data_IF_339206850485
#
_entry.id   IF_339206850485
#
_cell.length_a   1.000
_cell.length_b   1.000
_cell.length_c   1.000
_cell.angle_alpha   90.00
_cell.angle_beta   90.00
_cell.angle_gamma   90.00
#
_symmetry.space_group_name_H-M   'P 1'
#
loop_
_entity.id
_entity.type
_entity.pdbx_description
1 polymer ?
#
# COMPACT_ATOMS: atom_id res chain seq x y z
N UNK A 1 3.21 8.47 69.25
CA UNK A 1 2.20 7.32 69.94
C UNK A 1 1.67 6.57 68.70
N UNK A 2 1.19 5.41 68.76
CA UNK A 2 0.66 4.49 68.18
C UNK A 2 1.18 3.89 66.62
N UNK A 3 1.97 2.80 66.99
CA UNK A 3 1.53 1.54 66.84
C UNK A 3 2.16 0.96 65.60
N UNK A 4 2.90 0.35 65.11
CA UNK A 4 3.12 -0.38 64.06
C UNK A 4 2.51 -2.09 64.18
N UNK A 5 2.23 -2.66 63.35
CA UNK A 5 1.71 -4.08 63.31
C UNK A 5 2.16 -4.68 61.28
N UNK A 6 3.55 -4.77 61.37
CA UNK A 6 3.89 -6.39 60.44
C UNK A 6 2.96 -7.36 60.05
N UNK A 7 2.53 -7.50 59.28
CA UNK A 7 1.95 -8.97 59.41
C UNK A 7 2.15 -9.94 58.15
N UNK A 8 3.14 -11.17 58.09
CA UNK A 8 3.94 -11.71 56.73
C UNK A 8 2.97 -12.76 56.70
N UNK A 9 2.13 -13.38 55.28
CA UNK A 9 1.94 -14.80 55.39
C UNK A 9 2.03 -14.47 53.60
N UNK A 10 3.77 -15.51 53.34
CA UNK A 10 3.41 -16.95 52.90
C UNK A 10 2.77 -17.22 51.79
N UNK A 11 3.24 -17.85 50.67
CA UNK A 11 2.75 -18.48 49.48
C UNK A 11 2.20 -19.64 49.68
N UNK A 12 1.72 -20.37 49.46
CA UNK A 12 1.74 -22.03 49.13
C UNK A 12 2.55 -22.57 48.39
N UNK A 13 2.71 -23.62 47.98
CA UNK A 13 3.62 -24.28 46.68
C UNK A 13 3.38 -24.96 45.51
N UNK A 14 3.87 -25.08 44.91
CA UNK A 14 4.23 -26.17 43.55
C UNK A 14 3.30 -27.05 43.43
N UNK A 15 2.02 -27.61 42.85
CA UNK A 15 2.11 -29.02 42.23
C UNK A 15 2.31 -29.27 40.90
N UNK A 16 3.28 -30.00 40.95
CA UNK A 16 3.68 -31.25 40.19
C UNK A 16 2.85 -32.26 39.79
N UNK A 17 2.51 -32.50 38.70
CA UNK A 17 1.95 -33.64 38.02
C UNK A 17 2.42 -34.23 37.14
N UNK A 18 2.73 -35.11 36.68
CA UNK A 18 3.79 -35.76 35.79
C UNK A 18 2.78 -37.36 35.14
N UNK A 19 2.89 -37.16 33.83
CA UNK A 19 2.67 -38.44 33.06
C UNK A 19 1.59 -39.48 33.16
N UNK A 20 1.86 -40.50 32.35
CA UNK A 20 2.06 -40.56 31.09
C UNK A 20 1.15 -41.50 30.21
N UNK A 21 1.21 -41.28 28.65
CA UNK A 21 0.74 -41.61 27.73
C UNK A 21 1.14 -41.90 26.49
N UNK A 22 2.22 -42.52 26.33
CA UNK A 22 2.70 -43.15 24.86
C UNK A 22 1.71 -44.47 24.04
N UNK A 23 1.27 -44.36 23.67
CA UNK A 23 1.21 -45.67 22.40
C UNK A 23 1.36 -45.38 21.31
N UNK A 24 1.98 -46.22 20.67
CA UNK A 24 2.61 -46.73 19.28
C UNK A 24 1.60 -47.92 18.40
N UNK A 25 1.95 -47.73 17.37
CA UNK A 25 1.21 -49.31 16.63
C UNK A 25 -0.54 -48.83 15.89
N UNK A 26 -0.53 -48.83 14.66
CA UNK A 26 -0.35 -49.72 13.39
C UNK A 26 -0.61 -49.35 12.51
N UNK A 27 -0.10 -49.44 10.93
CA UNK A 27 -0.48 -49.26 9.88
C UNK A 27 -1.46 -49.73 9.65
N UNK A 28 -2.46 -48.77 8.37
CA UNK A 28 -3.26 -49.46 8.07
C UNK A 28 -3.22 -48.88 6.67
N UNK A 29 -3.07 -49.24 5.60
CA UNK A 29 -3.06 -49.21 4.40
C UNK A 29 -3.95 -49.18 3.59
N UNK A 30 -4.48 -47.94 2.96
CA UNK A 30 -5.71 -47.96 2.46
C UNK A 30 -5.70 -46.95 0.84
N UNK A 31 -6.22 -47.48 -0.23
CA UNK A 31 -5.60 -46.50 -1.09
C UNK A 31 -6.57 -45.85 -2.32
N UNK A 32 -6.33 -44.62 -2.04
CA UNK A 32 -7.62 -44.27 -2.61
C UNK A 32 -6.91 -42.76 -3.63
N UNK A 33 -6.36 -43.37 -5.12
CA UNK A 33 -6.32 -42.51 -6.01
C UNK A 33 -7.08 -41.17 -5.83
N UNK A 34 -6.41 -39.73 -5.64
CA UNK A 34 -7.21 -38.52 -6.23
C UNK A 34 -5.85 -37.71 -6.88
N UNK A 35 -6.63 -37.58 -8.21
CA UNK A 35 -5.99 -36.82 -9.60
C UNK A 35 -5.65 -35.68 -8.83
N UNK A 36 -3.96 -35.62 -8.71
CA UNK A 36 -3.26 -34.63 -8.71
C UNK A 36 -3.73 -33.98 -10.23
N UNK A 37 -4.24 -32.73 -9.97
CA UNK A 37 -4.45 -31.59 -11.37
C UNK A 37 -3.16 -30.81 -11.22
N UNK A 38 -2.24 -31.05 -11.58
CA UNK A 38 -0.58 -30.11 -12.15
C UNK A 38 -1.02 -28.68 -12.10
N UNK A 39 -0.66 -28.10 -11.08
CA UNK A 39 -0.72 -26.77 -11.02
C UNK A 39 1.09 -26.92 -11.67
N UNK A 40 0.89 -25.33 -12.87
CA UNK A 40 1.47 -25.01 -13.11
C UNK A 40 2.53 -24.54 -12.38
N UNK A 41 4.06 -25.60 -12.63
CA UNK A 41 5.23 -25.19 -12.36
C UNK A 41 5.05 -23.29 -11.83
N UNK A 42 5.80 -22.86 -10.63
CA UNK A 42 6.34 -21.75 -10.22
C UNK A 42 7.56 -21.41 -10.46
N UNK A 43 7.68 -20.38 -11.45
CA UNK A 43 8.53 -20.27 -13.05
C UNK A 43 9.19 -19.21 -12.31
N UNK A 44 10.71 -19.50 -12.14
CA UNK A 44 11.55 -18.83 -11.31
C UNK A 44 11.81 -17.59 -11.91
N UNK A 45 11.40 -16.67 -11.24
CA UNK A 45 11.73 -14.90 -11.42
C UNK A 45 13.71 -14.50 -11.77
N UNK A 46 14.16 -14.86 -12.71
CA UNK A 46 15.37 -13.95 -13.16
C UNK A 46 14.95 -12.81 -13.02
N UNK A 47 15.47 -11.39 -12.83
CA UNK A 47 15.34 -9.86 -13.31
C UNK A 47 14.79 -9.30 -14.58
N UNK A 48 13.97 -10.51 -14.89
CA UNK A 48 13.08 -9.67 -16.18
C UNK A 48 12.28 -8.66 -15.62
N UNK A 49 11.91 -7.92 -16.63
CA UNK A 49 10.83 -6.68 -16.41
C UNK A 49 9.25 -7.42 -16.74
N UNK A 50 8.41 -6.57 -15.75
CA UNK A 50 7.53 -7.33 -16.03
C UNK A 50 6.66 -7.51 -16.97
N UNK A 51 6.34 -8.56 -17.57
CA UNK A 51 5.08 -8.38 -18.66
C UNK A 51 3.87 -8.04 -18.55
N UNK A 52 3.49 -7.08 -18.04
CA UNK A 52 2.52 -6.38 -17.31
C UNK A 52 2.20 -4.99 -18.09
N UNK A 53 1.15 -4.72 -18.30
CA UNK A 53 0.66 -3.60 -19.42
C UNK A 53 -0.22 -2.96 -19.05
N UNK A 54 -0.86 -1.59 -19.16
CA UNK A 54 -1.65 -0.82 -18.62
C UNK A 54 -2.43 -0.46 -19.64
N UNK A 55 -3.93 -0.70 -19.82
CA UNK A 55 -4.96 -0.35 -20.60
C UNK A 55 -6.07 0.06 -19.87
N UNK A 56 -6.85 1.15 -20.46
CA UNK A 56 -8.19 2.16 -20.05
C UNK A 56 -9.65 0.93 -19.88
N UNK A 57 -9.37 0.22 -20.55
CA UNK A 57 -10.64 -1.23 -20.40
C UNK A 57 -10.42 -2.42 -20.76
N UNK A 58 -11.20 -3.36 -19.57
CA UNK A 58 -10.52 -4.79 -19.71
C UNK A 58 -11.80 -5.89 -20.53
N UNK A 59 -12.92 -5.11 -20.61
CA UNK A 59 -14.29 -5.70 -21.36
C UNK A 59 -14.58 -6.88 -22.43
N UNK A 60 -13.21 -6.02 -23.60
CA UNK A 60 -13.60 -6.85 -24.78
C UNK A 60 -12.72 -8.08 -24.83
N UNK A 61 -13.07 -9.30 -25.53
CA UNK A 61 -12.16 -10.67 -25.36
C UNK A 61 -10.77 -10.63 -25.79
N UNK A 62 -11.02 -9.58 -26.75
CA UNK A 62 -9.55 -9.30 -27.21
C UNK A 62 -9.26 -7.84 -27.08
N UNK A 63 -7.80 -7.49 -26.61
CA UNK A 63 -7.47 -5.90 -26.30
C UNK A 63 -6.37 -5.58 -27.10
N UNK A 64 -6.04 -4.58 -27.96
CA UNK A 64 -5.62 -3.88 -28.36
C UNK A 64 -4.80 -3.07 -27.91
N UNK A 65 -3.31 -3.66 -27.51
CA UNK A 65 -2.10 -2.47 -27.06
C UNK A 65 -1.51 -1.76 -27.73
N UNK A 66 -1.64 -0.58 -28.15
CA UNK A 66 -0.50 0.46 -29.02
C UNK A 66 0.08 1.49 -28.27
N UNK A 67 0.56 2.45 -29.18
CA UNK A 67 1.39 3.49 -28.28
C UNK A 67 2.74 2.87 -27.71
N UNK A 68 2.99 3.23 -26.74
CA UNK A 68 4.17 3.16 -25.81
C UNK A 68 4.38 2.10 -24.86
N UNK A 69 2.56 1.49 -24.76
CA UNK A 69 3.09 -0.17 -24.36
C UNK A 69 3.38 -1.08 -25.36
N UNK A 70 2.77 -0.55 -26.52
CA UNK A 70 3.00 -1.66 -27.70
C UNK A 70 4.77 -1.61 -28.07
N UNK A 71 5.57 -0.34 -27.96
CA UNK A 71 6.48 -0.17 -27.97
C UNK A 71 7.42 -0.63 -27.17
N UNK A 72 6.88 -0.48 -25.86
CA UNK A 72 7.59 -1.28 -24.96
C UNK A 72 7.67 -2.82 -25.16
N UNK A 73 6.18 -3.76 -25.06
CA UNK A 73 6.38 -5.17 -25.33
C UNK A 73 7.14 -5.41 -26.59
N UNK A 74 7.59 -4.48 -27.56
CA UNK A 74 8.14 -5.15 -28.89
C UNK A 74 9.89 -4.84 -28.60
N UNK A 75 10.27 -3.78 -28.20
CA UNK A 75 11.62 -3.11 -28.62
C UNK A 75 11.79 -3.57 -27.34
N UNK A 76 11.94 -3.53 -25.97
CA UNK A 76 12.40 -3.93 -24.84
C UNK A 76 12.06 -5.65 -24.82
N UNK A 77 10.79 -6.11 -24.37
CA UNK A 77 10.42 -7.16 -23.93
C UNK A 77 10.84 -8.56 -25.47
N UNK A 78 11.04 -7.86 -26.27
CA UNK A 78 10.96 -8.28 -27.47
C UNK A 78 9.57 -9.85 -27.46
N UNK A 79 8.56 -9.37 -26.95
CA UNK A 79 7.08 -10.32 -26.96
C UNK A 79 6.80 -10.18 -28.43
N UNK A 80 6.40 -11.39 -28.43
CA UNK A 80 5.75 -11.79 -30.17
C UNK A 80 4.44 -13.08 -29.72
N UNK A 81 3.65 -13.07 -31.19
CA UNK A 81 2.74 -14.03 -30.97
C UNK A 81 2.96 -15.71 -30.06
N UNK A 82 2.01 -15.80 -29.07
CA UNK A 82 1.72 -17.08 -28.13
C UNK A 82 2.85 -16.41 -26.86
N UNK A 83 3.62 -15.33 -26.65
CA UNK A 83 4.10 -15.06 -25.06
C UNK A 83 2.48 -14.43 -24.65
N UNK A 84 2.57 -14.62 -23.16
CA UNK A 84 2.07 -14.55 -22.10
C UNK A 84 2.04 -13.16 -21.33
N UNK A 85 1.08 -12.41 -20.83
CA UNK A 85 0.97 -10.71 -20.75
C UNK A 85 0.17 -10.83 -19.63
N UNK A 86 0.30 -9.72 -18.78
CA UNK A 86 -0.47 -9.47 -17.42
C UNK A 86 -1.55 -7.62 -18.05
N UNK A 87 -2.41 -7.95 -18.16
CA UNK A 87 -3.55 -6.81 -18.43
C UNK A 87 -3.74 -5.81 -17.41
N UNK A 88 -3.66 -4.39 -17.12
CA UNK A 88 -4.63 -4.39 -15.66
C UNK A 88 -5.31 -2.96 -15.99
N UNK A 89 -5.92 -2.47 -15.28
CA UNK A 89 -6.71 -1.05 -15.89
C UNK A 89 -6.60 0.07 -14.46
N UNK A 90 -5.97 -0.51 -13.32
CA UNK A 90 -5.42 0.14 -12.71
C UNK A 90 -6.38 1.05 -11.54
N UNK A 91 -7.95 0.37 -12.06
CA UNK A 91 -9.24 0.30 -11.42
C UNK A 91 -9.55 -0.64 -10.41
N UNK A 92 -8.62 -1.59 -10.57
CA UNK A 92 -8.84 -3.07 -9.70
C UNK A 92 -8.98 -4.24 -10.46
N UNK A 93 -8.95 -4.14 -11.85
CA UNK A 93 -9.28 -5.26 -12.56
C UNK A 93 -7.40 -4.98 -13.39
N UNK A 94 -7.63 -6.80 -13.37
CA UNK A 94 -6.63 -7.66 -13.90
C UNK A 94 -7.17 -8.57 -14.89
N UNK A 95 -6.36 -9.12 -16.44
CA UNK A 95 -6.16 -9.95 -16.75
C UNK A 95 -5.08 -10.81 -17.61
N UNK A 96 -4.89 -12.19 -17.29
CA UNK A 96 -3.77 -12.67 -18.24
C UNK A 96 -4.46 -12.92 -19.22
N UNK A 97 -3.81 -12.30 -20.60
CA UNK A 97 -3.84 -12.27 -21.86
C UNK A 97 -2.49 -13.17 -22.33
N UNK A 98 -2.59 -13.58 -24.01
CA UNK A 98 -2.08 -14.06 -24.57
C UNK A 98 -2.28 -13.43 -26.35
N UNK A 99 -0.83 -12.82 -26.73
CA UNK A 99 -0.40 -12.19 -27.61
C UNK A 99 -1.24 -13.54 -28.67
N UNK A 100 -1.92 -12.87 -29.82
CA UNK A 100 -2.27 -13.46 -30.95
C UNK A 100 -1.74 -12.49 -32.24
N UNK A 101 -1.50 -11.75 -31.93
CA UNK A 101 -1.58 -11.15 -33.60
C UNK A 101 0.24 -9.75 -32.89
N UNK A 102 1.16 -9.47 -33.57
CA UNK A 102 1.82 -8.42 -33.53
C UNK A 102 2.07 -7.67 -34.86
N UNK A 103 2.11 -6.82 -34.72
CA UNK A 103 2.21 -5.64 -35.69
C UNK A 103 3.54 -4.40 -35.29
N UNK A 104 3.60 -3.74 -35.99
CA UNK A 104 4.96 -2.68 -35.48
C UNK A 104 4.65 -1.69 -34.48
N UNK A 105 3.18 -1.61 -34.50
CA UNK A 105 3.07 -0.48 -33.19
C UNK A 105 1.41 -1.07 -32.29
N UNK A 106 1.71 -2.22 -32.58
CA UNK A 106 0.48 -2.78 -31.97
C UNK A 106 0.77 -4.31 -31.70
N UNK A 107 -0.03 -4.83 -30.30
CA UNK A 107 -0.04 -6.02 -29.92
C UNK A 107 -1.69 -6.13 -29.68
N UNK A 108 -2.47 -7.29 -30.61
CA UNK A 108 -3.60 -8.24 -30.31
C UNK A 108 -3.65 -8.94 -28.96
N UNK A 109 -4.03 -8.94 -27.93
CA UNK A 109 -3.94 -9.42 -26.67
C UNK A 109 -5.51 -10.19 -26.45
N UNK A 110 -5.21 -11.85 -26.19
CA UNK A 110 -6.56 -12.66 -26.29
C UNK A 110 -6.80 -12.73 -24.88
N UNK A 111 -7.73 -12.51 -24.35
CA UNK A 111 -7.67 -12.75 -22.62
C UNK A 111 -8.33 -14.13 -22.11
N UNK A 112 -7.27 -14.64 -21.26
CA UNK A 112 -7.73 -16.00 -20.87
C UNK A 112 -8.42 -15.99 -19.65
N UNK A 113 -7.81 -15.22 -18.71
CA UNK A 113 -8.55 -15.14 -17.70
C UNK A 113 -8.54 -13.79 -16.65
N UNK A 114 -9.78 -13.16 -16.29
CA UNK A 114 -10.05 -11.91 -15.58
C UNK A 114 -10.20 -11.84 -13.97
N UNK A 115 -9.44 -10.93 -13.28
CA UNK A 115 -9.61 -10.82 -11.98
C UNK A 115 -9.94 -9.14 -11.52
N UNK A 116 -10.79 -9.72 -10.42
CA UNK A 116 -11.35 -8.42 -9.62
C UNK A 116 -10.34 -8.19 -7.98
N UNK A 117 -9.56 -6.99 -8.03
CA UNK A 117 -9.79 -7.06 -6.72
C UNK A 117 -10.40 -6.64 -5.85
N UNK A 118 -10.59 -7.56 -4.78
CA UNK A 118 -11.37 -7.42 -3.70
C UNK A 118 -11.29 -6.19 -3.32
N UNK A 119 -12.77 -6.22 -2.53
CA UNK A 119 -13.05 -4.79 -1.39
C UNK A 119 -11.56 -4.60 -0.60
N UNK A 120 -11.64 -3.50 -0.62
CA UNK A 120 -10.45 -2.73 0.36
C UNK A 120 -10.76 -2.63 1.48
N UNK A 121 -9.76 -4.13 2.47
CA UNK A 121 -10.20 -4.24 4.03
C UNK A 121 -9.41 -3.46 4.89
N UNK A 122 -8.60 -2.68 4.43
CA UNK A 122 -8.27 -1.21 4.75
C UNK A 122 -7.53 -0.05 3.69
N UNK A 123 -7.79 1.20 4.19
CA UNK A 123 -6.98 2.09 3.25
C UNK A 123 -6.31 3.41 3.81
N UNK A 124 -5.14 3.70 3.42
CA UNK A 124 -4.05 4.76 3.91
C UNK A 124 -4.35 5.97 2.63
N UNK A 125 -4.71 7.22 3.15
CA UNK A 125 -4.80 8.20 2.43
C UNK A 125 -3.31 9.04 3.15
N UNK A 126 -2.35 9.61 2.27
CA UNK A 126 -2.15 10.39 2.71
C UNK A 126 -1.82 11.84 2.39
N UNK A 127 -2.32 12.63 3.14
CA UNK A 127 -1.51 14.40 2.64
C UNK A 127 -0.69 14.56 3.15
N UNK A 128 0.12 15.18 2.54
CA UNK A 128 1.18 15.64 2.20
C UNK A 128 1.66 17.08 1.48
N UNK A 129 2.12 18.23 2.63
CA UNK A 129 3.28 18.98 1.72
C UNK A 129 3.68 18.45 0.37
N UNK A 130 3.87 19.10 -0.41
CA UNK A 130 4.94 19.22 -1.70
C UNK A 130 6.33 19.62 -1.60
N UNK A 131 7.10 18.69 -1.42
CA UNK A 131 8.34 19.30 -1.34
C UNK A 131 8.94 19.75 -2.54
N UNK A 132 10.12 20.71 -2.28
CA UNK A 132 11.28 21.12 -3.90
C UNK A 132 11.70 20.44 -4.34
N UNK A 133 11.71 20.98 -5.81
CA UNK A 133 12.26 19.46 -6.55
C UNK A 133 11.56 18.78 -7.34
N UNK A 134 12.39 17.27 -7.63
CA UNK A 134 12.00 16.44 -8.24
C UNK A 134 11.86 15.29 -6.99
N UNK A 135 11.74 15.83 -5.66
CA UNK A 135 11.88 14.68 -4.11
C UNK A 135 10.43 14.15 -4.10
N UNK A 136 9.01 15.06 -4.65
CA UNK A 136 7.62 14.62 -4.72
C UNK A 136 7.64 13.55 -5.75
N UNK A 137 8.47 13.74 -6.75
CA UNK A 137 8.54 12.03 -7.95
C UNK A 137 8.55 11.41 -6.92
N UNK A 138 9.95 11.31 -6.58
CA UNK A 138 10.38 9.93 -5.56
C UNK A 138 9.36 9.64 -4.68
N UNK A 139 8.82 10.77 -4.00
CA UNK A 139 7.53 10.32 -3.00
C UNK A 139 6.24 9.77 -3.80
N UNK A 140 6.00 10.16 -4.46
CA UNK A 140 4.46 9.57 -5.36
C UNK A 140 4.80 8.13 -5.75
N UNK A 141 5.84 8.03 -6.54
CA UNK A 141 6.18 6.73 -6.54
C UNK A 141 6.48 5.53 -5.47
N UNK A 142 6.95 6.23 -4.57
CA UNK A 142 7.13 5.19 -3.18
C UNK A 142 5.72 4.89 -2.79
N UNK A 143 5.28 6.03 -2.78
CA UNK A 143 3.81 6.51 -2.12
C UNK A 143 2.91 4.84 -2.71
N UNK A 144 3.38 5.14 -3.98
CA UNK A 144 1.82 3.71 -5.30
C UNK A 144 2.78 2.71 -4.63
N UNK A 145 4.09 2.68 -4.69
CA UNK A 145 4.63 1.02 -4.29
C UNK A 145 4.27 0.61 -3.23
N UNK A 146 4.04 1.55 -2.15
CA UNK A 146 3.66 1.43 -0.53
C UNK A 146 2.52 1.02 -0.79
N UNK A 147 1.08 1.21 -1.56
CA UNK A 147 0.40 0.43 -1.16
C UNK A 147 -0.73 1.92 -1.12
N UNK A 148 -0.80 3.23 -0.72
CA UNK A 148 -1.00 3.69 -0.10
C UNK A 148 -2.31 4.31 -1.23
N UNK A 149 -3.61 4.33 -0.96
CA UNK A 149 -4.51 4.22 -2.22
C UNK A 149 -5.34 5.75 -2.51
N UNK A 150 -4.52 7.14 -2.01
CA UNK A 150 -4.57 7.88 -2.19
C UNK A 150 -3.65 8.94 -1.86
N UNK A 151 -3.23 10.24 -2.52
CA UNK A 151 -2.14 11.29 -2.32
C UNK A 151 -3.13 12.46 -2.69
N UNK A 152 -3.13 13.59 -1.21
CA UNK A 152 -3.51 14.41 -1.36
C UNK A 152 -2.44 15.67 -1.05
N UNK A 153 -1.99 16.05 -2.26
CA UNK A 153 -1.28 17.27 -2.17
C UNK A 153 -1.63 18.40 -1.20
N UNK A 154 -0.98 18.45 0.25
CA UNK A 154 -1.30 19.88 0.78
C UNK A 154 -0.87 20.99 0.66
N UNK A 155 -1.75 21.83 0.68
CA UNK A 155 -1.15 23.36 0.78
C UNK A 155 -1.16 23.95 2.19
N UNK A 156 -0.14 23.37 2.35
CA UNK A 156 0.06 23.89 3.97
C UNK A 156 0.74 25.58 4.13
N UNK A 157 -0.05 26.09 5.47
CA UNK A 157 0.32 27.63 5.38
C UNK A 157 1.93 27.82 5.49
N UNK A 158 3.12 26.66 5.81
CA UNK A 158 4.34 26.66 5.75
C UNK A 158 5.05 26.48 4.68
N UNK A 159 3.57 25.67 3.80
CA UNK A 159 4.19 25.34 2.33
C UNK A 159 4.50 26.41 1.17
N UNK A 160 5.67 26.28 0.57
CA UNK A 160 5.93 27.73 -0.19
C UNK A 160 5.84 26.49 -1.40
N UNK A 161 5.31 24.98 -2.22
CA UNK A 161 5.66 24.76 -3.32
C UNK A 161 3.76 24.60 -3.52
N UNK A 162 3.63 25.03 -4.53
CA UNK A 162 1.94 25.14 -5.33
C UNK A 162 2.18 23.59 -6.63
N UNK A 163 1.80 22.79 -6.64
CA UNK A 163 2.19 22.39 -7.72
C UNK A 163 0.91 22.69 -8.87
N UNK A 164 1.02 23.15 -10.03
CA UNK A 164 0.04 23.33 -11.04
C UNK A 164 -0.47 21.92 -11.84
N UNK A 165 -1.16 21.73 -12.35
CA UNK A 165 -2.24 20.97 -13.20
C UNK A 165 -1.40 19.62 -13.74
N UNK A 166 -0.16 20.21 -14.78
CA UNK A 166 0.80 19.67 -15.48
C UNK A 166 1.44 18.82 -14.39
N UNK A 167 2.07 19.27 -13.18
CA UNK A 167 2.85 18.66 -12.43
C UNK A 167 1.86 17.35 -11.77
N UNK A 168 0.55 17.48 -11.37
CA UNK A 168 -0.03 16.54 -10.96
C UNK A 168 -0.45 15.42 -12.07
N UNK A 169 -1.10 15.83 -13.62
CA UNK A 169 -0.60 14.77 -14.15
C UNK A 169 0.30 13.73 -14.86
N UNK A 170 1.80 14.21 -14.61
CA UNK A 170 3.00 13.82 -14.17
C UNK A 170 2.75 12.96 -13.07
N UNK A 171 1.94 13.00 -11.86
CA UNK A 171 2.23 12.33 -10.72
C UNK A 171 1.15 11.27 -11.09
N UNK A 172 -0.22 11.79 -11.41
CA UNK A 172 -0.73 10.49 -12.03
C UNK A 172 -0.46 9.72 -13.03
N UNK A 173 0.33 9.37 -13.91
CA UNK A 173 1.20 8.39 -14.74
C UNK A 173 2.26 8.13 -13.89
N UNK A 174 3.25 8.70 -12.91
CA UNK A 174 4.07 8.39 -12.40
C UNK A 174 3.63 7.02 -11.27
N UNK A 175 2.10 7.33 -11.13
CA UNK A 175 1.38 6.05 -9.78
C UNK A 175 0.73 5.11 -10.38
N UNK A 176 0.29 5.05 -11.59
CA UNK A 176 -0.24 3.77 -12.74
C UNK A 176 1.16 3.54 -13.23
N UNK A 177 2.11 4.07 -13.38
CA UNK A 177 3.65 3.29 -13.67
C UNK A 177 4.35 2.51 -11.93
N UNK A 178 4.37 3.10 -10.87
CA UNK A 178 4.52 2.41 -10.27
C UNK A 178 3.61 0.92 -9.82
N UNK A 179 2.27 1.76 -9.94
CA UNK A 179 1.57 0.33 -9.51
C UNK A 179 1.63 -0.78 -10.92
N UNK A 180 2.30 -0.58 -11.81
CA UNK A 180 2.27 -1.25 -12.64
C UNK A 180 3.72 -2.04 -12.39
N UNK A 181 4.58 -1.61 -12.04
CA UNK A 181 5.72 -2.17 -11.32
C UNK A 181 5.71 -2.82 -10.23
N UNK A 182 4.88 -2.74 -9.25
CA UNK A 182 4.86 -3.22 -7.81
C UNK A 182 3.13 -4.24 -8.34
N UNK A 183 3.05 -4.55 -8.78
CA UNK A 183 1.64 -5.29 -9.46
C UNK A 183 0.29 -4.94 -8.49
N UNK A 184 0.68 -3.99 -8.14
CA UNK A 184 -1.08 -3.44 -7.70
C UNK A 184 -2.04 -3.53 -8.86
N UNK A 185 -3.12 -3.85 -8.23
CA UNK A 185 -4.25 -3.81 -9.05
C UNK A 185 -5.49 -2.47 -9.19
N UNK A 186 -4.90 -1.82 -8.07
CA UNK A 186 -5.34 -0.66 -7.94
C UNK A 186 -4.22 0.65 -8.09
N UNK A 187 -4.84 1.26 -8.88
CA UNK A 187 -3.39 2.58 -9.04
C UNK A 187 -3.38 3.39 -7.88
N UNK A 188 -2.52 4.29 -6.75
CA UNK A 188 -2.79 5.38 -6.20
C UNK A 188 -3.51 6.50 -6.91
N UNK A 189 -4.41 7.15 -7.22
CA UNK A 189 -4.94 8.54 -6.98
C UNK A 189 -4.54 9.77 -6.65
N UNK A 190 -4.14 10.29 -7.31
CA UNK A 190 -3.97 11.93 -6.92
C UNK A 190 -4.50 13.08 -7.18
N UNK A 191 -5.03 13.86 -6.04
CA UNK A 191 -6.10 14.87 -6.19
C UNK A 191 -5.79 15.82 -6.57
N UNK A 192 -6.68 16.60 -6.83
CA UNK A 192 -6.41 18.21 -6.53
C UNK A 192 -5.54 18.89 -5.92
N UNK A 193 -4.58 19.46 -5.95
CA UNK A 193 -4.19 20.28 -4.63
C UNK A 193 -5.43 20.78 -3.60
N UNK A 194 -4.99 20.13 -1.88
CA UNK A 194 -6.22 21.29 -1.23
C UNK A 194 -5.52 21.27 -0.14
N UNK A 195 -6.50 22.50 0.27
CA UNK A 195 -6.37 22.95 1.97
C UNK A 195 -6.22 22.27 2.94
N UNK A 196 -5.55 21.84 4.47
CA UNK A 196 -6.00 20.98 5.53
C UNK A 196 -7.28 20.68 5.50
N UNK A 197 -8.18 22.12 5.91
CA UNK A 197 -9.46 21.90 6.42
C UNK A 197 -10.20 20.77 4.76
N UNK A 198 -9.98 21.25 3.32
CA UNK A 198 -10.55 20.67 2.46
C UNK A 198 -10.17 18.98 2.33
N UNK A 199 -8.80 18.64 2.78
CA UNK A 199 -7.67 17.26 3.17
C UNK A 199 -8.85 16.63 4.76
N UNK A 200 -9.62 16.98 5.54
CA UNK A 200 -10.21 16.48 6.56
C UNK A 200 -11.18 16.54 6.27
N UNK A 201 -12.24 17.19 5.54
CA UNK A 201 -13.48 16.89 4.66
C UNK A 201 -13.55 15.99 3.56
N UNK A 202 -12.64 15.23 3.35
CA UNK A 202 -12.21 14.67 2.01
C UNK A 202 -12.62 13.15 2.44
N UNK A 203 -11.47 12.61 3.76
CA UNK A 203 -12.13 11.66 4.61
C UNK A 203 -13.15 11.63 5.97
N UNK A 204 -13.43 12.14 5.98
CA UNK A 204 -14.57 12.48 7.25
C UNK A 204 -14.77 11.16 8.13
N UNK A 205 -14.45 9.99 7.57
CA UNK A 205 -14.67 8.44 8.10
C UNK A 205 -12.84 8.09 8.76
N UNK A 206 -12.09 8.81 8.25
CA UNK A 206 -10.79 8.15 8.66
C UNK A 206 -9.74 8.75 9.93
N UNK A 207 -9.27 7.48 10.03
CA UNK A 207 -8.92 7.72 11.58
C UNK A 207 -7.36 8.72 11.26
N UNK A 208 -7.50 9.76 11.77
CA UNK A 208 -6.64 10.81 10.90
C UNK A 208 -5.13 11.24 11.92
N UNK A 209 -4.10 11.06 11.42
CA UNK A 209 -2.86 11.16 12.25
C UNK A 209 -2.22 12.34 11.69
N UNK A 210 -1.46 13.09 12.81
CA UNK A 210 -0.49 14.29 11.80
C UNK A 210 0.71 14.00 12.19
N UNK A 211 1.87 13.72 11.66
CA UNK A 211 3.39 13.47 12.01
C UNK A 211 4.28 14.60 12.10
N UNK A 212 4.78 14.63 13.64
CA UNK A 212 5.39 16.04 13.80
C UNK A 212 6.72 15.11 14.63
N UNK A 213 7.89 16.12 14.61
CA UNK A 213 9.09 15.53 15.19
C UNK A 213 8.88 15.53 16.97
N UNK A 214 8.13 16.27 17.75
CA UNK A 214 8.07 16.47 19.05
C UNK A 214 8.28 15.22 19.69
N UNK A 215 9.36 14.68 20.67
CA UNK A 215 9.63 13.62 21.62
C UNK A 215 8.20 13.36 22.47
N UNK A 216 7.56 14.21 22.92
CA UNK A 216 6.76 14.19 23.76
C UNK A 216 5.31 12.97 22.68
N UNK A 217 5.17 13.78 21.69
CA UNK A 217 4.07 12.21 21.06
C UNK A 217 4.42 11.30 20.84
N UNK A 218 3.27 10.37 21.23
CA UNK A 218 3.42 9.01 20.42
C UNK A 218 3.66 8.17 19.06
N UNK A 219 4.55 7.16 18.96
CA UNK A 219 4.74 6.62 17.72
C UNK A 219 3.47 6.39 17.02
N UNK A 220 3.55 6.41 16.00
CA UNK A 220 2.56 6.31 15.06
C UNK A 220 2.15 4.35 15.48
N UNK A 221 0.32 4.04 15.22
CA UNK A 221 0.42 3.25 16.05
C UNK A 221 0.83 2.09 14.83
N UNK A 222 0.81 0.64 15.40
CA UNK A 222 0.80 -0.67 14.54
C UNK A 222 -0.70 -0.43 13.93
N UNK A 223 -1.61 -0.76 14.49
CA UNK A 223 -3.03 -1.21 14.25
C UNK A 223 -3.21 -0.57 13.87
N UNK A 224 -2.81 0.51 13.11
CA UNK A 224 -4.06 1.77 12.52
C UNK A 224 -5.23 0.93 11.19
N UNK A 225 -4.65 -0.07 10.25
CA UNK A 225 -5.17 -0.72 9.63
C UNK A 225 -6.33 -1.59 10.78
N UNK A 226 -6.52 -1.69 11.73
CA UNK A 226 -7.43 -3.09 12.34
C UNK A 226 -8.22 -1.44 13.45
N UNK A 227 -8.23 0.00 12.62
CA UNK A 227 -9.48 0.75 13.48
C UNK A 227 -10.97 0.40 13.16
N UNK A 228 -11.74 1.17 13.90
CA UNK A 228 -12.91 0.74 13.50
C UNK A 228 -13.33 1.60 12.20
N UNK A 229 -12.63 2.37 11.63
CA UNK A 229 -12.53 3.18 10.47
C UNK A 229 -12.29 2.53 9.38
N UNK A 230 -11.27 1.51 9.25
CA UNK A 230 -10.19 0.49 8.48
C UNK A 230 -9.78 1.34 7.89
N UNK A 231 -9.70 2.84 7.52
CA UNK A 231 -9.27 3.93 6.72
C UNK A 231 -8.36 4.49 7.84
N UNK A 232 -7.30 5.28 7.36
CA UNK A 232 -6.47 6.08 7.74
C UNK A 232 -5.92 7.66 7.30
N UNK A 233 -6.16 8.88 7.20
CA UNK A 233 -5.56 9.49 6.79
C UNK A 233 -4.24 10.09 7.83
N UNK A 234 -3.27 10.00 6.74
CA UNK A 234 -1.65 10.74 7.43
C UNK A 234 -1.48 11.80 6.98
N UNK A 235 -1.45 13.11 7.57
CA UNK A 235 -0.82 14.55 7.63
C UNK A 235 0.19 14.76 7.91
N UNK A 236 1.16 15.12 7.15
CA UNK A 236 2.76 14.90 6.83
C UNK A 236 2.49 16.85 6.34
N UNK A 237 3.53 17.65 7.37
CA UNK A 237 3.55 19.15 7.04
C UNK A 237 4.77 18.66 6.41
N UNK A 238 4.65 20.78 5.85
CA UNK A 238 5.97 21.03 4.88
C UNK A 238 7.68 21.15 6.37
N UNK A 239 8.43 21.38 5.57
CA UNK A 239 9.78 21.82 6.92
C UNK A 239 9.63 22.51 7.89
N UNK A 240 8.78 23.55 7.51
CA UNK A 240 8.01 24.79 8.99
C UNK A 240 7.55 24.07 9.46
N UNK A 241 7.08 22.89 9.53
CA UNK A 241 5.41 22.24 10.42
C UNK A 241 4.59 22.91 9.99
N UNK A 242 3.41 22.13 11.05
CA UNK A 242 2.18 22.80 10.78
C UNK A 242 2.17 24.01 11.84
N UNK A 243 1.13 25.00 11.38
CA UNK A 243 0.76 26.32 12.42
C UNK A 243 0.50 25.92 13.36
N UNK A 244 0.05 26.74 14.76
CA UNK A 244 -0.63 26.35 15.70
C UNK A 244 -1.92 26.34 15.09
N UNK A 245 -2.66 26.74 14.63
CA UNK A 245 -4.15 27.15 13.86
C UNK A 245 -4.47 25.80 13.09
N UNK A 246 -3.56 25.26 12.56
CA UNK A 246 -3.66 23.77 11.62
C UNK A 246 -3.62 22.87 12.26
N UNK A 247 -2.81 23.02 13.47
CA UNK A 247 -2.87 21.88 14.80
C UNK A 247 -4.20 21.63 15.44
N UNK A 248 -4.69 22.97 16.12
CA UNK A 248 -5.66 23.01 16.55
C UNK A 248 -7.23 22.50 15.83
N UNK A 249 -7.30 22.78 13.99
CA UNK A 249 -7.83 22.79 13.61
C UNK A 249 -7.92 20.47 13.35
N UNK A 250 -6.81 19.81 13.08
CA UNK A 250 -6.91 19.06 12.68
C UNK A 250 -7.20 18.05 14.33
N UNK A 251 -7.09 18.70 15.73
CA UNK A 251 -7.44 18.01 16.44
C UNK A 251 -8.49 18.33 16.88
N UNK A 252 -9.53 19.44 16.56
CA UNK A 252 -10.78 19.55 16.23
C UNK A 252 -11.75 18.51 15.25
N UNK A 253 -10.80 18.07 14.66
CA UNK A 253 -11.26 16.50 13.27
C UNK A 253 -11.02 15.62 14.02
N UNK A 254 -10.59 15.15 15.11
CA UNK A 254 -10.03 14.00 16.10
C UNK A 254 -8.93 13.75 15.81
N UNK A 255 -8.44 14.46 14.94
CA UNK A 255 -6.58 14.09 14.84
C UNK A 255 -5.34 14.11 15.98
N UNK A 256 -4.89 12.92 16.16
CA UNK A 256 -3.83 12.80 16.82
C UNK A 256 -2.16 13.04 16.20
N UNK A 257 -1.74 13.33 17.41
CA UNK A 257 -0.27 13.51 16.96
C UNK A 257 0.39 11.95 16.65
N UNK A 258 0.97 12.04 15.68
CA UNK A 258 2.00 10.71 15.73
C UNK A 258 3.54 11.05 15.35
N UNK A 259 4.78 9.61 15.92
CA UNK A 259 5.99 9.92 15.25
C UNK A 259 6.38 9.09 14.76
N UNK A 260 6.67 8.91 13.14
CA UNK A 260 7.39 8.09 12.84
C UNK A 260 9.07 7.43 13.21
N UNK A 261 9.73 8.10 13.63
CA UNK A 261 11.08 7.92 13.89
C UNK A 261 11.56 9.09 14.99
N UNK A 262 12.81 9.20 15.89
CA UNK A 262 13.32 9.76 16.45
C UNK A 262 14.47 10.94 15.86
N UNK A 263 14.66 10.72 14.79
CA UNK A 263 15.34 11.44 13.75
C UNK A 263 14.19 12.71 13.16
N UNK A 264 14.43 14.04 13.12
CA UNK A 264 13.97 14.68 11.87
C UNK A 264 13.74 14.18 10.93
N UNK A 265 12.78 13.87 10.01
CA UNK A 265 12.47 13.88 8.47
C UNK A 265 12.24 14.35 7.37
N UNK A 266 13.00 14.55 6.55
CA UNK A 266 12.57 15.19 5.22
C UNK A 266 10.76 14.89 5.31
N UNK A 267 10.28 16.08 4.31
CA UNK A 267 8.78 15.66 4.05
C UNK A 267 8.29 14.33 3.26
N UNK A 268 9.63 14.30 2.16
CA UNK A 268 9.35 12.61 1.29
C UNK A 268 9.50 11.56 2.01
N UNK A 269 11.08 11.40 3.17
CA UNK A 269 10.82 9.88 3.70
C UNK A 269 9.87 10.20 5.14
N UNK A 270 9.16 10.94 5.32
CA UNK A 270 8.26 11.22 6.60
C UNK A 270 7.10 10.14 6.33
N UNK A 271 6.25 11.12 4.74
CA UNK A 271 5.76 10.31 3.95
C UNK A 271 5.61 8.48 3.58
N UNK A 272 7.11 8.54 3.11
CA UNK A 272 7.44 7.12 2.38
C UNK A 272 7.56 6.34 4.14
N UNK A 273 7.93 6.75 4.90
CA UNK A 273 8.18 5.86 6.33
C UNK A 273 6.83 5.38 6.75
N UNK A 274 5.49 6.15 6.85
CA UNK A 274 4.01 6.69 7.31
C UNK A 274 3.65 4.91 6.17
N UNK A 275 4.02 5.50 4.72
CA UNK A 275 3.22 3.94 3.88
C UNK A 275 3.97 2.90 4.18
N UNK A 276 5.56 2.58 4.57
CA UNK A 276 6.17 1.80 4.86
C UNK A 276 5.43 1.03 6.05
N UNK A 277 5.40 1.65 7.15
CA UNK A 277 4.65 1.66 8.16
C UNK A 277 3.37 0.80 8.22
N UNK A 278 2.72 1.82 7.57
CA UNK A 278 1.05 1.22 7.33
C UNK A 278 1.42 -0.38 6.53
N UNK A 279 2.06 -0.09 5.36
CA UNK A 279 2.24 -1.80 4.39
C UNK A 279 3.18 -2.89 5.31
N UNK A 280 4.10 -2.68 6.13
CA UNK A 280 4.48 -3.48 7.37
C UNK A 280 3.60 -4.09 7.90
N UNK A 281 2.41 -3.54 8.41
CA UNK A 281 1.22 -3.53 9.39
C UNK A 281 0.24 -4.24 8.88
N UNK A 282 -0.26 -4.26 7.60
CA UNK A 282 -0.86 -4.87 6.89
C UNK A 282 -0.70 -6.47 6.31
N UNK A 283 0.52 -6.76 6.38
CA UNK A 283 0.75 -8.15 6.06
C UNK A 283 0.31 -9.22 7.25
N UNK A 284 -1.31 -9.89 6.88
CA UNK A 284 -1.22 -10.69 7.80
C UNK A 284 -0.74 -12.05 7.49
N UNK A 285 -0.27 -12.67 8.73
CA UNK A 285 0.69 -14.09 8.58
C UNK A 285 0.39 -14.56 7.67
N UNK A 286 0.93 -14.95 6.21
CA UNK A 286 0.37 -16.52 5.80
C UNK A 286 0.59 -17.33 6.34
N UNK A 287 -0.70 -17.75 6.35
CA UNK A 287 -0.83 -18.98 7.23
C UNK A 287 -0.67 -20.54 6.79
#
# INVERSE_FOLDING_TARGET
MGHARTVSERLPPLILLSAPGMRTLQHDTDTRRSSLVSRPCAAQHGHMAPRRFHVEDLSAATIRLAGDEARHAHKVLRLGPGDHVTLFDGRGQEADGRIVAAARDALDVEILARRQAGAATAELVIACAVPKGDRADWLVEKCAELGVIRLIPLLAARGLVRPGEAKIDRWRRKAVEASKQSRQMRAMSIDAPATLSEALTACPAAAVYYCDADPAHPALPAGIHASATKSALILIGPEGGFTDAEITAIRSAGGRPARLAESILRVETAAVAAAAHWAAHRLTPRA
#
